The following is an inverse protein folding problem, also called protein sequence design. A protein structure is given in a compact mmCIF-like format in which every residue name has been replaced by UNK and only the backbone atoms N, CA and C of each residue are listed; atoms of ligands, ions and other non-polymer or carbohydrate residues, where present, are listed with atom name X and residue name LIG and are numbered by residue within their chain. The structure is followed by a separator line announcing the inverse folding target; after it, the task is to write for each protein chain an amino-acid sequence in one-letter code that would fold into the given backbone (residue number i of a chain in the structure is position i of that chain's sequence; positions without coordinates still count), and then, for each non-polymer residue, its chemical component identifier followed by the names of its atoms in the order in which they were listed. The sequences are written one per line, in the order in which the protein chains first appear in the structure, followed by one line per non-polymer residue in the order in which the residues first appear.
data_IF_287944050781
#
_entry.id   IF_287944050781
#
_cell.length_a   1.000
_cell.length_b   1.000
_cell.length_c   1.000
_cell.angle_alpha   90.00
_cell.angle_beta   90.00
_cell.angle_gamma   90.00
#
_symmetry.space_group_name_H-M   'P 1'
#
loop_
_entity.id
_entity.type
_entity.pdbx_description
1 polymer ?
#
# COMPACT_ATOMS: atom_id res chain seq x y z
N UNK A 1 50.37 10.39 29.78
CA UNK A 1 48.72 10.38 30.13
C UNK A 1 47.77 11.36 30.14
N UNK A 2 46.98 10.03 29.75
CA UNK A 2 45.08 11.08 29.44
C UNK A 2 45.37 11.61 27.87
N UNK A 3 44.26 11.29 27.15
CA UNK A 3 43.17 10.33 27.53
C UNK A 3 42.15 9.44 26.15
N UNK A 4 41.76 8.38 25.95
CA UNK A 4 41.15 8.09 24.67
C UNK A 4 39.99 8.26 24.95
N UNK A 5 39.27 8.30 23.45
CA UNK A 5 37.72 7.69 23.10
C UNK A 5 37.31 9.46 22.70
N UNK A 6 37.58 9.33 21.33
CA UNK A 6 36.51 9.85 19.88
C UNK A 6 35.45 8.91 20.83
N UNK A 7 34.04 9.34 21.29
CA UNK A 7 33.53 8.95 20.99
C UNK A 7 32.80 9.28 19.46
N UNK A 8 32.60 7.84 18.62
CA UNK A 8 32.06 7.72 17.01
C UNK A 8 30.57 7.45 18.06
N UNK A 9 29.95 8.16 18.05
CA UNK A 9 28.13 7.87 17.68
C UNK A 9 28.62 7.73 16.36
N UNK A 10 28.53 6.99 15.85
CA UNK A 10 27.93 6.01 14.70
C UNK A 10 27.15 5.52 15.37
N UNK A 11 25.79 5.89 15.79
CA UNK A 11 24.60 6.11 15.60
C UNK A 11 24.19 5.21 14.37
N UNK A 12 24.36 4.32 13.78
CA UNK A 12 23.83 3.84 12.38
C UNK A 12 22.21 4.26 12.45
N UNK A 13 22.16 5.62 11.73
CA UNK A 13 21.19 5.89 10.82
C UNK A 13 21.69 4.82 9.75
N UNK A 14 20.48 3.86 9.87
CA UNK A 14 20.34 2.60 9.03
C UNK A 14 18.84 3.55 8.87
N UNK A 15 19.17 4.74 7.64
CA UNK A 15 17.82 5.32 6.39
C UNK A 15 17.82 3.93 6.28
N UNK A 16 17.35 3.32 6.68
CA UNK A 16 16.73 2.24 5.80
C UNK A 16 15.85 2.78 4.65
N UNK A 17 16.30 2.56 3.67
CA UNK A 17 15.45 2.75 2.10
C UNK A 17 14.67 1.57 2.48
N UNK A 18 13.45 2.42 2.57
CA UNK A 18 12.05 1.35 2.54
C UNK A 18 11.67 1.09 1.36
N UNK A 19 11.62 -0.49 1.04
CA UNK A 19 11.43 -0.80 -0.03
C UNK A 19 9.80 -0.06 -0.92
N UNK A 20 9.80 0.48 -1.59
CA UNK A 20 8.28 0.26 -2.08
C UNK A 20 7.26 -0.54 -1.88
N UNK A 21 6.03 -0.57 -2.22
CA UNK A 21 5.48 -1.59 -1.75
C UNK A 21 5.43 -2.17 -3.39
N UNK A 22 5.45 -3.62 -3.11
CA UNK A 22 5.68 -4.49 -4.37
C UNK A 22 4.26 -5.76 -4.53
N UNK A 23 4.06 -5.82 -5.89
CA UNK A 23 3.44 -7.14 -5.82
C UNK A 23 3.16 -8.30 -5.07
N UNK A 24 4.57 -8.60 -4.81
CA UNK A 24 4.81 -9.96 -4.01
C UNK A 24 4.59 -9.71 -2.67
N UNK A 25 5.15 -8.30 -2.11
CA UNK A 25 4.18 -8.10 -1.07
C UNK A 25 2.74 -8.16 -0.69
N UNK A 26 1.81 -7.88 -1.63
CA UNK A 26 0.54 -7.98 -2.16
C UNK A 26 0.07 -9.58 -1.94
N UNK A 27 0.88 -10.59 -2.76
CA UNK A 27 0.33 -11.67 -2.79
C UNK A 27 0.15 -12.56 -0.62
N UNK A 28 2.13 -12.18 -0.62
CA UNK A 28 1.78 -12.37 0.78
C UNK A 28 0.80 -11.99 1.76
N UNK A 29 -0.25 -10.77 1.60
CA UNK A 29 -1.53 -10.86 2.58
C UNK A 29 -2.38 -11.81 2.54
N UNK A 30 -2.68 -12.56 3.71
CA UNK A 30 -3.54 -13.75 4.27
C UNK A 30 -4.32 -13.19 5.49
N UNK A 31 -4.01 -12.12 6.12
CA UNK A 31 -4.93 -11.84 7.58
C UNK A 31 -4.05 -10.27 7.84
N UNK A 32 -4.60 -9.59 8.55
CA UNK A 32 -4.74 -8.65 9.54
C UNK A 32 -3.11 -8.12 9.67
N UNK A 33 -2.14 -9.23 10.81
CA UNK A 33 -1.05 -9.54 11.09
C UNK A 33 -0.49 -9.65 9.90
N UNK A 34 -0.01 -10.21 8.59
CA UNK A 34 0.36 -9.93 7.58
C UNK A 34 0.72 -8.32 7.14
N UNK A 35 -0.56 -8.03 6.98
CA UNK A 35 -1.30 -6.84 6.38
C UNK A 35 -0.42 -5.62 7.18
N UNK A 36 -0.69 -5.66 8.70
CA UNK A 36 0.24 -5.08 9.37
C UNK A 36 1.70 -4.83 9.41
N UNK A 37 2.48 -5.98 9.37
CA UNK A 37 3.69 -6.10 8.87
C UNK A 37 4.08 -5.77 7.84
N UNK A 38 3.29 -5.79 6.46
CA UNK A 38 3.69 -5.13 5.39
C UNK A 38 3.99 -3.45 5.34
N UNK A 39 2.58 -3.15 5.62
CA UNK A 39 2.70 -1.47 5.84
C UNK A 39 3.72 -1.10 7.07
N UNK A 40 3.85 -1.59 7.76
CA UNK A 40 4.99 -1.08 9.03
C UNK A 40 6.54 -1.41 8.48
N UNK A 41 6.85 -2.41 7.87
CA UNK A 41 8.04 -2.35 7.21
C UNK A 41 8.16 -1.67 6.01
N UNK A 42 7.46 -0.92 5.34
CA UNK A 42 7.21 -0.24 3.95
C UNK A 42 7.06 0.97 4.77
N UNK A 43 7.33 1.32 6.20
CA UNK A 43 6.91 3.15 6.92
C UNK A 43 6.04 3.57 6.82
N UNK A 44 4.86 2.76 6.70
CA UNK A 44 3.76 3.56 6.72
C UNK A 44 3.55 4.03 7.92
N UNK A 45 2.66 5.35 8.78
CA UNK A 45 2.79 5.07 10.02
C UNK A 45 0.81 4.49 10.57
N UNK A 46 0.75 4.67 11.44
CA UNK A 46 -1.05 4.88 12.01
C UNK A 46 -1.69 6.00 11.86
N UNK A 47 -2.78 5.70 11.28
CA UNK A 47 -3.75 7.19 10.84
C UNK A 47 -4.83 7.33 12.09
N UNK A 48 -5.90 7.69 11.56
CA UNK A 48 -7.04 7.35 12.59
C UNK A 48 -8.20 5.72 12.46
N UNK A 49 -6.86 4.97 13.03
CA UNK A 49 -7.64 3.50 12.33
C UNK A 49 -9.01 3.27 14.19
N UNK A 50 -9.87 2.92 13.67
CA UNK A 50 -11.24 2.44 14.35
C UNK A 50 -11.74 0.54 14.52
N UNK A 51 -12.19 0.31 15.67
CA UNK A 51 -12.61 -1.17 15.74
C UNK A 51 -12.55 -1.65 14.46
N UNK A 52 -13.31 -1.50 13.49
CA UNK A 52 -13.23 -1.96 11.87
C UNK A 52 -12.63 -1.73 10.63
N UNK A 53 -11.71 -0.89 11.03
CA UNK A 53 -11.07 -0.19 10.55
C UNK A 53 -9.58 0.54 10.42
N UNK A 54 -8.52 -0.27 9.70
CA UNK A 54 -7.25 0.16 10.18
C UNK A 54 -6.70 1.14 9.18
N UNK A 55 -6.06 2.33 9.40
CA UNK A 55 -5.74 3.50 8.74
C UNK A 55 -4.20 3.84 8.22
N UNK A 56 -3.49 3.68 7.64
CA UNK A 56 -2.23 3.91 7.86
C UNK A 56 -1.50 4.49 6.56
N UNK A 57 -0.79 5.58 6.82
CA UNK A 57 -0.18 6.65 5.61
C UNK A 57 1.24 6.53 5.55
N UNK A 58 1.99 6.51 4.86
CA UNK A 58 3.11 6.93 4.50
C UNK A 58 3.68 8.18 4.28
N UNK A 59 4.47 9.09 4.82
CA UNK A 59 4.55 10.51 4.54
C UNK A 59 3.20 11.30 5.90
N UNK A 60 2.65 10.46 6.54
CA UNK A 60 1.68 10.44 7.67
C UNK A 60 1.66 12.28 8.22
N UNK A 61 0.96 13.36 7.76
CA UNK A 61 1.09 14.30 8.58
C UNK A 61 0.48 14.18 10.38
N UNK A 62 1.10 15.34 11.06
CA UNK A 62 1.07 15.28 12.67
C UNK A 62 -0.40 14.86 12.75
N UNK A 63 -1.45 15.71 12.10
CA UNK A 63 -2.62 15.74 12.56
C UNK A 63 -3.89 14.60 11.34
N UNK A 64 -2.65 13.29 11.08
CA UNK A 64 -3.46 12.54 10.40
C UNK A 64 -4.09 12.81 9.36
N UNK A 65 -4.45 14.08 8.55
CA UNK A 65 -4.85 14.19 7.68
C UNK A 65 -4.40 14.52 6.01
N UNK A 66 -3.47 14.31 5.74
CA UNK A 66 -2.57 14.20 4.46
C UNK A 66 -1.57 13.12 4.71
N UNK A 67 -1.19 12.64 3.34
CA UNK A 67 -0.31 11.15 3.62
C UNK A 67 0.02 11.30 2.03
N UNK A 68 1.27 10.83 1.98
CA UNK A 68 1.70 10.71 0.33
C UNK A 68 0.70 9.19 -0.38
N UNK A 69 1.07 8.71 0.55
CA UNK A 69 -0.03 6.83 -0.06
C UNK A 69 -0.59 6.43 1.43
N UNK A 70 -2.18 5.84 1.04
CA UNK A 70 -2.25 5.10 2.18
C UNK A 70 -2.84 3.79 2.10
N UNK A 71 -2.96 3.03 2.93
CA UNK A 71 -3.42 1.63 3.18
C UNK A 71 -4.24 1.78 4.52
N UNK A 72 -5.25 0.52 3.41
CA UNK A 72 -6.26 0.45 4.85
C UNK A 72 -6.66 -1.07 4.63
N UNK A 73 -7.33 -1.69 5.69
CA UNK A 73 -7.71 -3.31 6.21
C UNK A 73 -8.90 -2.66 7.00
N UNK A 74 -9.85 -3.58 6.09
CA UNK A 74 -11.02 -3.67 6.76
C UNK A 74 -11.08 -5.07 7.85
N UNK A 75 -11.51 -5.00 8.99
CA UNK A 75 -11.44 -6.57 9.86
C UNK A 75 -12.41 -7.69 9.79
N UNK A 76 -13.70 -6.94 9.77
CA UNK A 76 -14.70 -7.78 9.52
C UNK A 76 -14.56 -8.62 8.15
N UNK A 77 -14.18 -8.51 7.14
CA UNK A 77 -14.11 -8.77 5.74
C UNK A 77 -12.76 -9.35 5.22
N UNK A 78 -11.61 -8.77 5.63
CA UNK A 78 -10.37 -8.60 5.25
C UNK A 78 -9.91 -7.90 3.82
N UNK A 79 -10.98 -6.92 3.79
CA UNK A 79 -10.54 -6.12 2.80
C UNK A 79 -9.45 -5.73 2.91
N UNK A 80 -8.65 -5.23 1.78
CA UNK A 80 -7.37 -4.45 1.76
C UNK A 80 -7.44 -3.51 0.65
N UNK A 81 -6.95 -2.39 0.84
CA UNK A 81 -6.58 -1.22 -0.17
C UNK A 81 -5.51 -0.64 0.10
N UNK A 82 -4.73 -0.45 -1.21
CA UNK A 82 -3.27 0.60 -1.27
C UNK A 82 -3.57 1.67 -2.09
N UNK A 83 -3.00 2.77 -1.90
CA UNK A 83 -3.27 3.97 -2.26
C UNK A 83 -1.85 4.67 -2.96
N UNK A 84 -1.73 5.17 -4.05
CA UNK A 84 -0.59 6.04 -4.58
C UNK A 84 -0.82 7.47 -4.60
N UNK A 85 -0.90 8.10 -3.95
CA UNK A 85 -1.36 9.65 -4.38
C UNK A 85 -0.57 10.11 -5.72
N UNK A 86 -1.30 11.36 -6.27
CA UNK A 86 -0.69 12.13 -7.89
C UNK A 86 -0.05 11.46 -8.36
N UNK A 87 -0.45 10.47 -9.06
CA UNK A 87 0.34 9.46 -10.16
C UNK A 87 1.03 10.95 -11.42
N UNK A 88 0.39 11.56 -11.87
CA UNK A 88 1.11 12.40 -12.54
C UNK A 88 2.37 12.87 -12.38
N UNK A 89 2.20 13.15 -10.51
CA UNK A 89 4.21 13.93 -10.59
C UNK A 89 4.88 12.40 -9.58
N UNK A 90 4.56 11.91 -9.70
CA UNK A 90 5.22 10.19 -9.53
C UNK A 90 5.61 10.01 -10.52
N UNK A 91 5.08 9.43 -11.62
CA UNK A 91 5.34 9.01 -13.08
C UNK A 91 6.40 10.87 -13.87
N UNK A 92 6.17 11.79 -13.23
CA UNK A 92 7.04 12.71 -13.63
C UNK A 92 8.19 12.94 -12.87
N UNK A 93 8.66 12.62 -11.83
CA UNK A 93 9.44 12.77 -10.62
C UNK A 93 10.13 11.67 -10.19
N UNK A 94 9.49 10.24 -9.69
CA UNK A 94 10.06 9.35 -8.93
C UNK A 94 11.06 8.47 -10.04
N UNK A 95 11.59 8.77 -11.17
CA UNK A 95 12.26 8.26 -12.06
C UNK A 95 12.22 6.83 -12.44
N UNK A 96 11.09 6.31 -12.84
CA UNK A 96 10.39 5.35 -12.96
C UNK A 96 9.73 4.85 -11.72
N UNK A 97 9.98 5.07 -10.62
CA UNK A 97 9.51 4.54 -9.17
C UNK A 97 8.02 4.23 -9.02
N UNK A 98 7.06 4.43 -9.70
CA UNK A 98 5.46 4.66 -9.56
C UNK A 98 5.29 3.51 -9.01
N UNK A 99 5.18 2.95 -8.22
CA UNK A 99 4.99 1.40 -7.76
C UNK A 99 3.52 0.82 -8.26
N UNK A 100 2.63 1.95 -8.03
CA UNK A 100 1.34 1.31 -8.51
C UNK A 100 1.48 0.64 -10.35
N UNK A 101 2.23 1.30 -10.93
CA UNK A 101 2.42 0.97 -12.40
C UNK A 101 3.10 0.08 -12.69
N UNK A 102 4.10 -0.52 -11.74
CA UNK A 102 4.50 -1.82 -11.91
C UNK A 102 3.55 -2.60 -11.37
N UNK A 103 3.12 -2.71 -10.21
CA UNK A 103 2.17 -3.50 -9.55
C UNK A 103 0.90 -3.82 -10.63
N UNK A 104 0.27 -2.94 -11.22
CA UNK A 104 -0.59 -2.82 -12.61
C UNK A 104 -0.10 -3.90 -13.36
N UNK A 105 1.15 -3.72 -13.99
CA UNK A 105 1.65 -4.64 -14.76
C UNK A 105 2.32 -5.94 -14.59
N UNK A 106 2.79 -6.04 -13.39
CA UNK A 106 2.47 -7.79 -12.83
C UNK A 106 1.45 -8.23 -12.75
N UNK A 107 0.31 -7.71 -11.94
CA UNK A 107 -1.10 -8.11 -11.88
C UNK A 107 -1.09 -8.89 -13.36
N UNK A 108 -1.63 -7.71 -14.44
CA UNK A 108 -1.87 -8.24 -15.85
C UNK A 108 -0.90 -9.27 -16.62
N UNK A 109 0.25 -9.40 -16.17
CA UNK A 109 0.97 -10.23 -16.79
C UNK A 109 0.79 -11.75 -16.53
N UNK A 110 1.07 -11.63 -15.04
CA UNK A 110 0.50 -13.01 -13.92
C UNK A 110 -0.61 -13.36 -13.55
N UNK A 111 -1.47 -12.93 -13.63
CA UNK A 111 -2.83 -12.86 -13.13
C UNK A 111 -4.06 -12.97 -14.29
N UNK A 112 -5.15 -14.09 -14.10
CA UNK A 112 -5.91 -14.27 -14.63
C UNK A 112 -7.42 -13.16 -14.93
N UNK A 113 -7.49 -11.94 -15.52
CA UNK A 113 -8.77 -11.53 -15.59
C UNK A 113 -10.08 -12.16 -15.21
N UNK A 114 -10.68 -11.18 -14.11
CA UNK A 114 -12.04 -11.84 -13.84
C UNK A 114 -13.25 -11.30 -14.43
N UNK A 115 -13.15 -10.04 -13.83
CA UNK A 115 -14.49 -9.08 -14.21
C UNK A 115 -14.43 -7.41 -13.87
N UNK A 116 -15.18 -6.86 -14.23
CA UNK A 116 -15.33 -5.56 -13.72
C UNK A 116 -16.17 -5.59 -12.75
N UNK A 117 -15.50 -5.35 -11.16
CA UNK A 117 -16.16 -4.85 -9.85
C UNK A 117 -16.26 -3.46 -9.26
N UNK A 118 -17.56 -3.25 -9.20
CA UNK A 118 -18.03 -1.79 -8.44
C UNK A 118 -17.54 -1.68 -6.73
N UNK A 119 -16.83 -0.77 -6.43
CA UNK A 119 -17.12 -0.34 -4.69
C UNK A 119 -17.86 0.61 -4.89
N UNK A 120 -18.30 0.69 -3.43
CA UNK A 120 -18.84 2.11 -3.39
C UNK A 120 -18.24 2.55 -1.75
N UNK A 121 -18.09 3.48 -1.71
CA UNK A 121 -17.84 4.68 -0.84
C UNK A 121 -18.14 5.84 -0.63
N UNK A 122 -18.40 6.51 0.82
CA UNK A 122 -19.01 7.52 0.96
C UNK A 122 -18.09 8.46 0.87
N UNK A 123 -16.61 8.28 0.35
CA UNK A 123 -15.30 9.35 0.02
C UNK A 123 -15.71 9.47 -1.14
N UNK A 124 -15.42 8.41 -2.20
CA UNK A 124 -15.36 8.35 -3.45
C UNK A 124 -15.93 8.03 -4.29
N UNK A 125 -17.43 7.83 -3.72
CA UNK A 125 -18.68 7.67 -4.89
C UNK A 125 -18.74 6.10 -5.31
N UNK A 126 -18.90 5.69 -5.75
CA UNK A 126 -18.29 4.58 -6.83
C UNK A 126 -17.51 4.52 -7.86
N UNK A 127 -16.68 3.47 -8.19
CA UNK A 127 -15.83 3.65 -8.82
C UNK A 127 -15.92 2.10 -9.44
N UNK A 128 -15.48 1.86 -10.64
CA UNK A 128 -15.06 0.47 -11.79
C UNK A 128 -13.76 -0.01 -11.39
N UNK A 129 -13.57 -1.16 -11.05
CA UNK A 129 -12.37 -1.81 -10.80
C UNK A 129 -12.14 -2.99 -11.80
N UNK A 130 -11.15 -2.94 -12.56
CA UNK A 130 -10.91 -4.19 -13.10
C UNK A 130 -10.15 -5.72 -12.42
N UNK A 131 -10.72 -6.58 -11.89
CA UNK A 131 -10.19 -7.49 -10.91
C UNK A 131 -9.78 -8.52 -12.02
N UNK A 132 -8.89 -9.25 -10.97
CA UNK A 132 -7.52 -10.35 -11.78
C UNK A 132 -7.69 -11.44 -10.26
N UNK A 133 -7.62 -12.53 -11.01
CA UNK A 133 -7.55 -13.82 -9.98
C UNK A 133 -6.31 -13.95 -10.31
N UNK A 134 -5.27 -13.57 -8.48
CA UNK A 134 -3.84 -14.27 -9.20
C UNK A 134 -3.40 -15.19 -7.64
N UNK A 135 -3.14 -16.58 -8.72
CA UNK A 135 -2.75 -18.17 -8.43
C UNK A 135 -2.29 -18.26 -7.61
N UNK A 136 -0.94 -17.25 -6.93
CA UNK A 136 0.19 -17.46 -5.97
C UNK A 136 -0.54 -16.35 -4.80
N UNK A 137 -1.78 -15.93 -5.06
CA UNK A 137 -1.96 -15.02 -3.69
C UNK A 137 -2.68 -15.52 -2.49
N UNK A 138 -2.07 -15.68 -0.81
CA UNK A 138 -2.68 -15.66 -0.08
C UNK A 138 -3.75 -15.28 -0.02
N UNK A 139 -4.18 -14.23 0.01
CA UNK A 139 -5.61 -14.01 0.09
C UNK A 139 -7.22 -14.76 -0.33
N UNK A 140 -7.94 -14.28 0.14
CA UNK A 140 -8.97 -15.24 -0.45
C UNK A 140 -9.80 -13.70 -1.29
N UNK A 141 -10.37 -13.79 -2.49
CA UNK A 141 -10.79 -12.36 -3.26
C UNK A 141 -10.22 -12.44 -5.00
N UNK A 142 -10.41 -11.30 -5.18
CA UNK A 142 -9.63 -11.32 -6.63
C UNK A 142 -9.10 -9.22 -6.31
N UNK A 143 -7.73 -9.51 -6.57
CA UNK A 143 -7.36 -7.81 -6.62
C UNK A 143 -8.36 -7.32 -7.86
N UNK A 144 -8.23 -5.90 -7.74
CA UNK A 144 -8.78 -5.18 -8.59
C UNK A 144 -8.05 -3.61 -8.40
N UNK A 145 -7.38 -3.07 -9.42
CA UNK A 145 -7.03 -1.85 -9.47
C UNK A 145 -7.82 -1.17 -10.54
N UNK A 146 -7.94 0.52 -10.20
CA UNK A 146 -8.63 1.32 -10.95
C UNK A 146 -7.18 2.61 -10.54
N UNK A 147 -7.52 4.13 -11.40
CA UNK A 147 -7.01 5.35 -10.82
C UNK A 147 -8.74 5.96 -10.42
N UNK A 148 -8.32 6.65 -9.40
CA UNK A 148 -9.69 7.47 -9.15
C UNK A 148 -8.70 9.00 -8.61
N UNK A 149 -9.29 9.93 -9.13
CA UNK A 149 -9.14 11.66 -9.03
C UNK A 149 -7.43 11.81 -9.25
N UNK A 150 -6.81 11.32 -9.53
CA UNK A 150 -5.57 10.70 -10.35
C UNK A 150 -4.38 10.47 -9.34
N UNK A 151 -4.96 9.26 -8.50
CA UNK A 151 -4.24 8.60 -7.30
C UNK A 151 -4.51 7.07 -8.30
N UNK A 152 -3.94 6.15 -7.75
CA UNK A 152 -3.74 5.03 -8.33
C UNK A 152 -3.88 3.95 -7.47
N UNK A 153 -5.07 3.41 -7.29
CA UNK A 153 -5.74 2.40 -6.01
C UNK A 153 -5.84 0.83 -6.56
N UNK A 154 -5.30 0.32 -5.64
CA UNK A 154 -5.34 -1.64 -5.72
C UNK A 154 -6.31 -1.59 -4.62
N UNK A 155 -7.31 -2.71 -4.53
CA UNK A 155 -8.34 -2.97 -3.45
C UNK A 155 -8.44 -4.44 -3.90
N UNK A 156 -8.28 -4.99 -2.58
CA UNK A 156 -8.67 -6.65 -2.39
C UNK A 156 -10.78 -6.14 -2.31
N UNK A 157 -11.03 -7.82 -3.19
CA UNK A 157 -12.81 -7.90 -3.12
C UNK A 157 -12.81 -9.58 -2.68
N UNK A 158 -12.75 -9.42 -1.36
CA UNK A 158 -13.19 -10.57 -0.66
C UNK A 158 -14.17 -11.85 -1.13
N UNK A 159 -13.78 -13.02 -0.92
CA UNK A 159 -14.49 -13.83 -1.45
C UNK A 159 -15.45 -14.79 -0.10
#
# INVERSE_FOLDING_TARGET
MKRFIIFLFAFPYILFAQDQLTFSDILKIKNQDIFLKTVIEKGYSEGNSTANKLYYGLGLSKDKSEATDWAEFTTLNSEFYFEQSNLEYVRKYSEGKCYYDQIVSEIKSTCEYNKVMKHSSNRNGSVNFTTYKCSGAKYKGYLGFAQVDGNGVLQLFPK
#
